data_IF_340532470631
#
_entry.id   IF_340532470631
#
_cell.length_a   1.000
_cell.length_b   1.000
_cell.length_c   1.000
_cell.angle_alpha   90.00
_cell.angle_beta   90.00
_cell.angle_gamma   90.00
#
_symmetry.space_group_name_H-M   'P 1'
#
loop_
_entity.id
_entity.type
_entity.pdbx_description
1 polymer ?
#
# COMPACT_ATOMS: atom_id res chain seq x y z
N UNK A 1 0.66 19.55 -6.99
CA UNK A 1 2.49 19.19 -6.97
C UNK A 1 3.16 19.81 -6.43
N UNK A 2 4.19 19.52 -5.71
CA UNK A 2 5.86 19.89 -4.98
C UNK A 2 6.49 19.43 -5.62
N UNK A 3 7.73 20.46 -5.93
CA UNK A 3 8.72 20.07 -6.33
C UNK A 3 9.85 20.72 -5.49
N UNK A 4 11.05 20.09 -5.42
CA UNK A 4 12.43 20.74 -4.59
C UNK A 4 13.27 20.11 -4.70
N UNK A 5 14.82 20.60 -4.30
CA UNK A 5 15.68 19.82 -3.96
C UNK A 5 15.92 19.58 -2.65
N UNK A 6 16.30 18.34 -2.12
CA UNK A 6 17.07 18.01 -0.93
C UNK A 6 18.32 17.45 -0.62
N UNK A 7 19.15 17.96 0.46
CA UNK A 7 20.67 18.07 0.43
C UNK A 7 20.81 17.10 1.59
N UNK A 8 21.48 16.17 1.33
CA UNK A 8 22.15 15.34 2.11
C UNK A 8 23.45 16.03 2.97
N UNK A 9 23.94 16.34 3.98
CA UNK A 9 25.03 17.28 3.98
C UNK A 9 26.22 15.76 3.99
N UNK A 10 27.47 16.09 3.85
CA UNK A 10 28.67 15.41 3.51
C UNK A 10 29.22 15.19 4.73
N UNK A 11 29.67 14.01 4.72
CA UNK A 11 29.69 13.61 5.67
C UNK A 11 31.39 12.99 5.68
N UNK A 12 32.20 12.50 6.72
CA UNK A 12 33.87 12.37 6.21
C UNK A 12 34.25 11.71 5.65
N UNK A 13 32.92 10.59 5.42
CA UNK A 13 33.22 9.59 3.92
C UNK A 13 32.52 9.58 2.89
N UNK A 14 31.62 10.57 2.38
CA UNK A 14 30.77 10.84 1.56
C UNK A 14 30.62 12.63 1.13
N UNK A 15 30.35 13.06 0.01
CA UNK A 15 30.57 13.92 -0.30
C UNK A 15 28.73 14.46 -0.16
N UNK A 16 28.85 15.93 -0.37
CA UNK A 16 27.31 16.26 -0.62
C UNK A 16 26.62 16.00 -1.71
N UNK A 17 25.61 15.05 -1.50
CA UNK A 17 24.30 14.92 -2.46
C UNK A 17 23.51 15.74 -2.72
N UNK A 18 22.84 15.93 -3.84
CA UNK A 18 21.46 16.73 -4.13
C UNK A 18 20.53 15.92 -4.77
N UNK A 19 19.44 15.67 -4.02
CA UNK A 19 18.06 14.75 -4.65
C UNK A 19 17.12 15.74 -5.35
N UNK A 20 17.02 15.00 -6.44
CA UNK A 20 15.09 16.18 -7.06
C UNK A 20 14.36 15.26 -6.27
N UNK A 21 12.95 15.72 -6.17
CA UNK A 21 12.21 15.68 -5.39
C UNK A 21 10.39 15.81 -5.45
N UNK A 22 9.61 15.08 -6.14
CA UNK A 22 8.44 15.82 -6.59
C UNK A 22 7.72 15.04 -5.67
N UNK A 23 6.53 15.38 -5.57
CA UNK A 23 5.33 15.22 -4.69
C UNK A 23 4.02 15.39 -5.20
N UNK A 24 3.07 14.76 -5.33
CA UNK A 24 1.36 15.20 -6.17
C UNK A 24 0.56 15.09 -4.70
N UNK A 25 0.22 15.85 -4.33
CA UNK A 25 -0.85 16.07 -3.42
C UNK A 25 -2.26 16.28 -4.15
N UNK A 26 -3.61 15.30 -3.55
CA UNK A 26 -4.88 15.37 -3.76
C UNK A 26 -5.54 15.25 -2.64
N UNK A 27 -6.70 15.91 -2.35
CA UNK A 27 -7.45 15.85 -0.90
C UNK A 27 -6.83 15.62 0.53
N UNK A 28 -5.76 16.36 0.51
CA UNK A 28 -4.41 15.90 2.04
C UNK A 28 -3.60 14.59 1.54
N UNK A 29 -3.78 13.80 0.33
CA UNK A 29 -2.97 12.87 0.67
C UNK A 29 -2.41 12.69 -0.39
N UNK A 30 -0.91 12.13 -0.27
CA UNK A 30 0.31 11.73 -1.42
C UNK A 30 -0.30 10.96 -2.41
N UNK A 31 -0.86 11.78 -3.52
CA UNK A 31 -1.09 10.88 -4.30
C UNK A 31 0.33 10.01 -5.73
N UNK A 32 1.27 11.02 -5.74
CA UNK A 32 2.35 10.40 -6.57
C UNK A 32 3.98 10.86 -5.74
N UNK A 33 4.69 10.14 -5.67
CA UNK A 33 5.77 10.83 -5.57
C UNK A 33 6.94 10.08 -6.54
N UNK A 34 7.87 10.99 -6.59
CA UNK A 34 9.46 10.65 -7.31
C UNK A 34 10.74 11.49 -6.46
N UNK A 35 11.60 10.24 -6.40
CA UNK A 35 13.03 10.93 -5.99
C UNK A 35 13.89 10.40 -6.30
N UNK A 36 14.95 11.40 -6.64
CA UNK A 36 16.07 11.20 -7.47
C UNK A 36 17.18 10.29 -6.73
N UNK A 37 16.89 9.41 -5.24
CA UNK A 37 17.91 9.17 -4.30
C UNK A 37 17.97 7.21 -4.73
N UNK A 38 17.04 6.63 -5.62
CA UNK A 38 17.12 5.52 -6.26
C UNK A 38 16.67 4.75 -4.75
N UNK A 39 16.09 5.08 -3.71
CA UNK A 39 15.38 4.28 -2.93
C UNK A 39 14.54 3.32 -3.13
N UNK A 40 14.36 1.83 -2.94
CA UNK A 40 13.76 1.36 -3.68
C UNK A 40 12.44 0.63 -2.28
N UNK A 41 12.55 1.36 -1.11
CA UNK A 41 11.56 0.77 0.13
C UNK A 41 10.13 1.18 -0.12
N UNK A 42 9.32 0.69 0.17
CA UNK A 42 7.73 0.66 0.36
C UNK A 42 7.37 1.85 0.76
N UNK A 43 8.34 2.58 1.77
CA UNK A 43 7.75 4.03 2.63
C UNK A 43 8.53 4.73 1.93
N UNK A 44 8.20 5.82 2.33
CA UNK A 44 8.43 7.12 1.53
C UNK A 44 9.72 7.44 2.38
N UNK A 45 11.13 7.51 1.57
CA UNK A 45 12.48 7.79 1.93
C UNK A 45 12.30 8.99 2.73
N UNK A 46 13.36 9.41 3.52
CA UNK A 46 13.59 10.91 4.19
C UNK A 46 13.78 11.90 3.27
N UNK A 47 13.94 11.84 2.15
CA UNK A 47 13.89 13.37 1.14
C UNK A 47 12.36 13.38 1.12
N UNK A 48 11.45 12.72 0.79
CA UNK A 48 10.13 12.48 0.06
C UNK A 48 9.20 13.16 1.55
N UNK A 49 9.93 12.69 2.86
CA UNK A 49 9.16 13.63 4.03
C UNK A 49 9.73 14.46 4.53
N UNK A 50 10.77 14.42 4.29
CA UNK A 50 11.72 16.15 4.40
C UNK A 50 10.88 17.31 3.34
N UNK A 51 10.85 16.89 2.44
CA UNK A 51 9.83 17.83 1.00
C UNK A 51 8.34 18.04 2.17
N UNK A 52 7.76 16.73 2.08
CA UNK A 52 6.56 17.05 3.16
C UNK A 52 6.32 17.75 4.50
N UNK A 53 7.42 17.55 4.79
CA UNK A 53 7.40 18.49 6.82
C UNK A 53 7.81 19.75 6.37
N UNK A 54 8.94 19.84 5.26
CA UNK A 54 9.17 21.58 4.84
C UNK A 54 7.54 22.19 4.40
N UNK A 55 6.95 21.36 3.59
CA UNK A 55 5.56 21.68 3.21
C UNK A 55 4.92 22.22 4.28
N UNK A 56 4.56 21.72 5.29
CA UNK A 56 3.22 21.27 6.26
C UNK A 56 4.19 22.89 7.19
N UNK A 57 5.50 23.05 7.50
CA UNK A 57 5.84 23.98 8.18
C UNK A 57 6.25 25.01 7.87
N UNK A 58 6.40 25.28 6.37
CA UNK A 58 6.68 26.51 5.81
C UNK A 58 6.01 27.14 4.77
N UNK A 59 4.62 26.40 4.82
CA UNK A 59 3.72 26.61 3.91
C UNK A 59 3.23 28.06 2.47
N UNK A 60 3.78 29.16 3.36
CA UNK A 60 3.98 30.43 2.71
C UNK A 60 5.41 30.76 1.15
N UNK A 61 6.22 29.54 2.07
CA UNK A 61 7.26 29.25 0.96
C UNK A 61 7.23 28.90 -0.30
N UNK A 62 6.09 27.62 0.39
CA UNK A 62 5.71 26.65 -1.01
C UNK A 62 4.69 26.88 -1.95
N UNK A 63 5.14 28.13 -2.99
CA UNK A 63 4.29 28.48 -4.16
C UNK A 63 3.36 27.09 -4.49
N UNK A 64 2.58 26.96 -4.60
CA UNK A 64 1.29 25.99 -5.04
C UNK A 64 0.95 26.92 -6.85
N UNK A 65 1.50 25.78 -7.75
CA UNK A 65 0.87 26.04 -9.22
C UNK A 65 -0.67 25.59 -9.66
N UNK A 66 -1.42 26.36 -10.41
CA UNK A 66 -2.58 25.37 -10.84
C UNK A 66 -2.33 24.15 -11.66
N UNK A 67 -2.57 23.65 -12.15
CA UNK A 67 -2.50 22.16 -13.40
C UNK A 67 -1.36 23.17 -14.50
N UNK A 68 -0.48 22.67 -14.79
CA UNK A 68 0.16 23.70 -15.96
C UNK A 68 -0.56 23.10 -17.18
N UNK A 69 -1.48 22.80 -17.66
CA UNK A 69 -2.70 22.80 -19.00
C UNK A 69 -3.20 24.66 -17.95
N UNK A 70 -3.77 24.95 -17.45
CA UNK A 70 -4.07 25.86 -16.84
C UNK A 70 -3.33 27.44 -17.34
N UNK A 71 -2.17 26.73 -17.22
CA UNK A 71 -1.07 27.76 -17.62
C UNK A 71 -0.88 27.39 -18.93
N UNK A 72 -0.82 26.87 -19.82
CA UNK A 72 -0.59 26.85 -21.59
C UNK A 72 -1.77 27.24 -21.50
N UNK A 73 -3.66 27.00 -21.03
CA UNK A 73 -4.67 27.73 -21.76
C UNK A 73 -4.33 29.00 -21.68
N UNK A 74 -4.22 29.88 -20.64
CA UNK A 74 -3.38 31.45 -20.68
C UNK A 74 -2.74 31.85 -21.84
N UNK A 75 -1.50 30.96 -22.25
CA UNK A 75 -0.80 31.55 -23.33
C UNK A 75 -1.06 31.45 -24.49
N UNK A 76 -0.93 32.51 -25.09
CA UNK A 76 -0.79 32.49 -26.31
C UNK A 76 0.31 32.17 -27.41
N UNK A 77 0.12 31.92 -29.27
CA UNK A 77 1.25 30.50 -29.86
C UNK A 77 2.15 31.27 -29.49
N UNK A 78 2.66 32.64 -29.49
CA UNK A 78 4.19 32.96 -29.18
C UNK A 78 4.77 33.03 -28.61
N UNK A 79 4.00 33.14 -27.09
CA UNK A 79 4.31 32.42 -25.72
C UNK A 79 4.48 31.04 -25.47
N UNK A 80 3.19 29.90 -25.89
CA UNK A 80 3.63 28.34 -26.33
C UNK A 80 4.83 28.20 -26.55
N UNK A 81 5.62 28.70 -28.15
CA UNK A 81 6.51 28.52 -28.89
C UNK A 81 7.57 28.42 -28.34
N UNK A 82 8.06 30.03 -27.29
CA UNK A 82 8.80 30.48 -26.68
C UNK A 82 9.25 29.15 -25.76
N UNK A 83 7.88 28.96 -24.70
CA UNK A 83 8.18 28.14 -23.77
C UNK A 83 8.64 26.37 -24.12
N UNK A 84 8.34 26.21 -25.28
CA UNK A 84 8.21 25.12 -25.84
C UNK A 84 10.17 25.31 -26.17
N UNK A 85 10.85 26.18 -27.21
CA UNK A 85 11.87 26.26 -27.09
C UNK A 85 12.78 26.26 -26.13
N UNK A 86 12.77 27.40 -25.30
CA UNK A 86 13.64 27.20 -23.90
C UNK A 86 13.31 25.69 -22.79
N UNK A 87 12.27 25.18 -23.06
CA UNK A 87 12.25 23.80 -22.21
C UNK A 87 13.00 22.91 -23.40
N UNK A 88 13.05 22.54 -24.67
CA UNK A 88 14.47 21.89 -25.22
C UNK A 88 15.75 23.01 -25.05
N UNK A 89 15.91 24.05 -25.08
CA UNK A 89 17.20 24.49 -24.42
C UNK A 89 17.95 24.06 -23.16
N UNK A 90 16.78 23.90 -22.41
CA UNK A 90 17.05 23.59 -20.77
C UNK A 90 17.79 22.07 -20.88
N UNK A 91 16.53 21.10 -21.23
CA UNK A 91 16.51 20.09 -20.80
C UNK A 91 16.52 18.81 -22.66
N UNK A 92 17.79 19.61 -23.44
CA UNK A 92 17.47 19.04 -24.34
C UNK A 92 18.37 17.41 -24.94
N UNK A 93 19.12 16.87 -23.89
CA UNK A 93 19.31 15.42 -23.67
C UNK A 93 18.33 15.27 -23.39
N UNK A 94 17.09 15.43 -22.47
CA UNK A 94 16.30 14.24 -22.26
C UNK A 94 14.82 14.14 -22.77
N UNK A 95 14.83 15.56 -23.28
CA UNK A 95 12.85 16.35 -24.14
C UNK A 95 13.54 16.10 -25.60
N UNK A 96 14.20 16.12 -26.31
CA UNK A 96 14.38 16.60 -27.38
C UNK A 96 13.76 15.24 -28.21
N UNK A 97 14.41 13.94 -28.06
CA UNK A 97 14.14 12.67 -29.17
C UNK A 97 12.55 12.66 -28.60
N UNK A 98 12.02 13.04 -27.73
CA UNK A 98 10.01 13.02 -27.79
C UNK A 98 9.88 14.07 -27.86
N UNK A 99 10.58 15.25 -27.85
CA UNK A 99 9.51 16.32 -28.61
C UNK A 99 9.53 16.18 -30.03
N UNK A 100 10.61 15.62 -30.70
CA UNK A 100 10.66 15.70 -32.28
C UNK A 100 9.85 14.31 -32.96
N UNK A 101 9.62 13.49 -31.88
CA UNK A 101 8.79 12.71 -32.05
C UNK A 101 7.34 12.70 -32.21
N UNK A 102 6.98 13.55 -31.15
CA UNK A 102 5.83 14.22 -31.02
C UNK A 102 5.20 15.17 -32.12
N UNK A 103 6.25 15.94 -32.72
CA UNK A 103 6.24 16.94 -33.66
C UNK A 103 5.90 16.77 -35.22
N UNK A 104 6.52 15.19 -35.16
CA UNK A 104 6.23 14.47 -36.59
C UNK A 104 5.05 13.75 -36.41
N UNK A 105 4.59 13.27 -34.79
CA UNK A 105 3.16 12.68 -35.16
C UNK A 105 2.31 13.75 -35.36
N UNK A 106 2.15 14.88 -34.47
CA UNK A 106 1.24 15.91 -34.76
C UNK A 106 1.31 16.69 -36.33
N UNK A 107 2.52 16.82 -37.09
CA UNK A 107 2.58 16.86 -38.43
C UNK A 107 1.63 16.29 -39.49
N UNK A 108 1.50 14.63 -39.06
CA UNK A 108 0.95 13.98 -39.48
C UNK A 108 -0.11 13.63 -39.42
N UNK A 109 -0.88 14.02 -40.90
CA UNK A 109 -2.40 14.43 -41.10
C UNK A 109 -3.47 12.94 -40.33
N UNK A 110 -2.84 11.89 -40.22
CA UNK A 110 -3.85 10.18 -39.99
C UNK A 110 -3.43 10.17 -38.56
N UNK A 111 -2.34 10.42 -37.51
CA UNK A 111 -2.30 10.08 -36.32
C UNK A 111 -3.16 10.35 -35.41
N UNK A 112 -3.09 9.49 -34.60
CA UNK A 112 -4.12 9.54 -33.61
C UNK A 112 -4.33 10.60 -32.12
N UNK A 113 -2.52 11.18 -32.24
CA UNK A 113 -3.15 12.81 -31.56
C UNK A 113 -3.54 13.67 -31.95
N UNK A 114 -3.88 13.72 -33.06
CA UNK A 114 -4.88 14.61 -34.10
C UNK A 114 -6.43 14.35 -33.91
N UNK A 115 -6.68 13.23 -33.42
CA UNK A 115 -8.22 12.77 -33.16
C UNK A 115 -8.39 13.33 -31.66
N UNK A 116 -7.49 13.65 -30.89
CA UNK A 116 -7.87 14.22 -29.45
C UNK A 116 -7.19 15.56 -29.10
N UNK A 117 -8.30 16.18 -28.57
CA UNK A 117 -8.40 17.81 -28.16
C UNK A 117 -6.70 17.88 -27.71
N UNK A 118 -6.37 17.21 -26.74
CA UNK A 118 -5.10 17.45 -25.85
C UNK A 118 -4.90 16.01 -25.13
N UNK A 119 -3.27 16.04 -24.66
CA UNK A 119 -2.98 15.02 -23.72
C UNK A 119 -3.64 15.28 -22.25
N UNK A 120 -3.78 13.92 -21.45
CA UNK A 120 -4.04 14.46 -19.78
C UNK A 120 -2.53 15.00 -19.21
N UNK A 121 -3.21 16.35 -18.27
CA UNK A 121 -2.16 17.01 -17.53
C UNK A 121 -1.65 15.89 -16.74
N UNK A 122 -0.20 15.63 -16.46
CA UNK A 122 -0.14 14.61 -15.12
C UNK A 122 -0.35 15.72 -14.15
N UNK A 123 -0.13 16.81 -14.28
CA UNK A 123 -0.12 17.61 -12.79
C UNK A 123 -1.90 18.46 -12.36
N UNK A 124 -2.88 18.32 -13.39
CA UNK A 124 -4.28 17.82 -12.70
C UNK A 124 -4.78 17.82 -12.01
N UNK A 125 -3.77 16.44 -10.95
CA UNK A 125 -4.52 15.85 -10.15
C UNK A 125 -5.60 15.19 -10.56
N UNK A 126 -6.14 14.22 -9.64
CA UNK A 126 -7.74 13.08 -10.11
C UNK A 126 -8.63 13.43 -9.97
N UNK A 127 -9.58 13.27 -10.44
CA UNK A 127 -10.72 13.37 -10.70
C UNK A 127 -11.71 13.57 -9.36
N UNK A 128 -12.92 14.05 -9.39
CA UNK A 128 -13.71 14.19 -8.09
C UNK A 128 -14.01 12.78 -7.72
N UNK A 129 -14.34 12.30 -8.78
CA UNK A 129 -15.18 11.05 -8.73
C UNK A 129 -13.66 9.69 -8.60
N UNK A 130 -12.55 9.91 -8.67
CA UNK A 130 -11.23 8.67 -8.79
C UNK A 130 -11.29 8.20 -6.98
N UNK A 131 -11.06 7.41 -7.05
CA UNK A 131 -10.66 6.77 -5.76
C UNK A 131 -9.23 7.59 -4.78
N UNK A 132 -9.33 8.37 -3.86
CA UNK A 132 -8.73 9.59 -2.97
C UNK A 132 -7.79 8.27 -2.25
N UNK A 133 -6.70 7.57 -2.91
CA UNK A 133 -5.82 6.38 -1.55
C UNK A 133 -4.45 6.97 -1.83
N UNK A 134 -3.83 6.78 -0.71
CA UNK A 134 -2.66 7.45 -0.58
C UNK A 134 -1.73 6.54 -1.41
N UNK A 135 -0.58 7.17 -1.78
CA UNK A 135 0.51 6.55 -3.12
C UNK A 135 1.09 5.68 -2.83
N UNK A 136 1.04 3.94 -3.69
CA UNK A 136 1.40 2.90 -3.23
C UNK A 136 2.30 2.59 -4.39
N UNK A 137 3.36 2.27 -4.52
CA UNK A 137 3.90 1.54 -5.79
C UNK A 137 3.66 0.40 -5.76
N UNK A 138 3.07 -0.22 -6.82
CA UNK A 138 2.40 -1.72 -6.97
C UNK A 138 3.77 -2.53 -7.83
N UNK A 139 4.46 -1.61 -8.08
CA UNK A 139 5.03 -2.60 -9.41
C UNK A 139 6.34 -3.17 -8.09
N UNK A 140 6.62 -1.62 -7.56
CA UNK A 140 7.89 -2.03 -6.79
C UNK A 140 7.38 -2.93 -5.53
N UNK A 141 6.15 -3.10 -5.07
CA UNK A 141 5.63 -3.92 -4.14
C UNK A 141 5.71 -5.46 -4.74
N UNK A 142 5.23 -5.56 -6.06
CA UNK A 142 5.30 -6.60 -6.55
C UNK A 142 6.89 -7.23 -6.76
N UNK A 143 7.94 -6.58 -7.40
CA UNK A 143 9.01 -6.74 -7.52
C UNK A 143 9.63 -7.25 -6.26
N UNK A 144 9.79 -6.37 -5.29
CA UNK A 144 9.79 -6.88 -3.78
C UNK A 144 9.65 -8.34 -3.44
N UNK A 145 8.50 -8.65 -3.24
CA UNK A 145 7.77 -9.82 -3.03
C UNK A 145 8.28 -10.81 -3.67
N UNK A 146 8.34 -10.99 -4.86
CA UNK A 146 9.13 -11.64 -6.21
C UNK A 146 10.46 -11.89 -5.83
N UNK A 147 11.60 -10.99 -5.71
CA UNK A 147 12.33 -11.14 -5.52
C UNK A 147 12.75 -11.80 -3.82
N UNK A 148 11.77 -11.18 -3.20
CA UNK A 148 12.43 -12.23 -1.57
C UNK A 148 11.91 -13.69 -1.58
N UNK A 149 11.05 -14.04 -2.64
CA UNK A 149 10.28 -15.28 -2.44
C UNK A 149 11.34 -16.00 -3.37
N UNK A 150 12.60 -15.22 -4.27
CA UNK A 150 13.13 -15.77 -5.26
C UNK A 150 14.59 -16.09 -4.55
N UNK A 151 14.89 -15.52 -3.82
CA UNK A 151 16.11 -15.55 -2.66
C UNK A 151 16.50 -16.93 -2.11
N UNK A 152 14.96 -17.65 -2.27
CA UNK A 152 14.70 -19.08 -1.32
C UNK A 152 15.07 -18.99 0.12
N UNK A 153 14.37 -20.12 0.84
CA UNK A 153 13.83 -20.06 2.32
C UNK A 153 15.49 -20.17 3.71
N UNK A 154 15.96 -19.80 2.78
CA UNK A 154 17.59 -19.64 4.42
C UNK A 154 17.48 -18.51 4.89
N UNK A 155 16.55 -18.33 5.63
CA UNK A 155 17.37 -17.93 7.22
C UNK A 155 16.64 -16.24 6.88
N UNK A 156 17.16 -15.43 5.71
CA UNK A 156 17.16 -13.91 5.54
C UNK A 156 15.70 -13.53 4.79
N UNK A 157 15.48 -13.97 4.03
CA UNK A 157 14.03 -13.59 3.19
C UNK A 157 12.74 -13.74 4.05
N UNK A 158 12.54 -14.83 5.29
CA UNK A 158 11.39 -14.61 6.20
C UNK A 158 11.23 -13.17 6.83
N UNK A 159 12.65 -12.57 7.18
CA UNK A 159 12.81 -11.20 8.26
C UNK A 159 12.04 -10.45 6.95
N UNK A 160 12.55 -10.12 6.24
CA UNK A 160 12.16 -9.24 4.96
C UNK A 160 10.20 -9.44 4.62
N UNK A 161 9.91 -10.44 4.57
CA UNK A 161 8.53 -10.74 4.30
C UNK A 161 7.73 -10.47 5.27
N UNK A 162 8.08 -10.44 6.73
CA UNK A 162 7.71 -10.26 8.11
C UNK A 162 7.74 -9.05 7.92
N UNK A 163 8.75 -8.22 7.76
CA UNK A 163 8.65 -6.42 7.68
C UNK A 163 7.77 -5.82 7.09
N UNK A 164 7.66 -6.87 5.81
CA UNK A 164 6.05 -6.12 5.11
C UNK A 164 4.88 -6.55 5.16
N UNK A 165 4.37 -7.93 5.77
CA UNK A 165 3.59 -7.68 6.77
C UNK A 165 3.17 -6.97 8.18
N UNK A 166 4.09 -6.53 8.58
CA UNK A 166 4.23 -5.50 9.49
C UNK A 166 3.58 -4.17 9.08
N UNK A 167 4.30 -3.98 7.62
CA UNK A 167 3.74 -2.60 7.02
C UNK A 167 2.33 -2.77 6.99
N UNK A 168 1.91 -3.80 6.60
CA UNK A 168 0.30 -4.22 6.00
C UNK A 168 -0.36 -4.31 7.29
N UNK A 169 0.10 -4.84 8.44
CA UNK A 169 -0.81 -4.43 9.83
C UNK A 169 -0.66 -2.94 10.48
N UNK A 170 0.03 -1.87 10.30
CA UNK A 170 0.19 -0.55 10.56
C UNK A 170 -0.78 -0.20 9.61
N UNK A 171 -0.80 -0.07 8.07
CA UNK A 171 -1.74 0.42 7.38
C UNK A 171 -3.08 -0.08 7.74
N UNK A 172 -3.52 -1.36 7.88
CA UNK A 172 -4.55 -1.80 8.58
C UNK A 172 -5.15 -1.05 9.77
N UNK A 173 -3.94 -1.14 10.83
CA UNK A 173 -4.42 -0.11 12.03
C UNK A 173 -4.95 1.39 12.00
N UNK A 174 -3.84 1.76 10.83
CA UNK A 174 -3.93 3.07 10.69
C UNK A 174 -5.30 3.21 9.41
N UNK A 175 -5.94 2.49 9.56
CA UNK A 175 -6.96 2.62 8.38
C UNK A 175 -6.78 3.23 6.67
N UNK A 176 -5.38 2.94 6.68
CA UNK A 176 -5.35 3.05 5.64
C UNK A 176 -5.46 1.99 4.13
N UNK A 177 -6.37 1.95 3.34
CA UNK A 177 -6.52 1.53 2.32
C UNK A 177 -5.82 0.60 1.29
N UNK A 178 -4.21 0.86 1.52
CA UNK A 178 -3.41 0.80 1.12
C UNK A 178 -3.01 -0.78 1.83
N UNK A 179 -2.95 -0.89 2.87
CA UNK A 179 -3.25 -2.49 4.00
C UNK A 179 -4.08 -3.07 3.15
N UNK A 180 -5.25 -3.52 2.52
CA UNK A 180 -5.48 -4.62 1.95
C UNK A 180 -4.80 -4.44 0.48
N UNK A 181 -4.69 -3.51 -0.73
CA UNK A 181 -3.94 -3.54 -1.44
C UNK A 181 -2.52 -4.08 -1.64
N UNK A 182 -1.58 -3.63 -0.38
CA UNK A 182 -0.56 -4.45 -0.34
C UNK A 182 -0.53 -5.62 -0.30
N UNK A 183 -1.69 -6.13 0.82
CA UNK A 183 -1.98 -7.81 1.20
C UNK A 183 -2.41 -8.08 -0.26
N UNK A 184 -2.87 -8.15 -0.85
CA UNK A 184 -3.52 -8.67 -2.31
C UNK A 184 -2.07 -8.90 -3.20
N UNK A 185 -1.13 -7.75 -3.56
CA UNK A 185 0.16 -7.91 -4.26
C UNK A 185 0.74 -9.10 -3.56
N UNK A 186 1.09 -9.16 -2.17
CA UNK A 186 2.12 -10.10 -1.50
C UNK A 186 1.47 -11.59 -1.83
N UNK A 187 -0.16 -11.89 -1.64
CA UNK A 187 -0.84 -12.70 -1.45
C UNK A 187 -0.82 -13.27 -3.16
N UNK A 188 -1.12 -12.13 -4.29
CA UNK A 188 -0.89 -12.80 -5.50
C UNK A 188 0.57 -13.40 -6.24
N UNK A 189 1.53 -12.60 -5.49
CA UNK A 189 3.12 -13.24 -5.70
C UNK A 189 3.48 -14.79 -5.01
N UNK A 190 3.08 -14.67 -4.00
CA UNK A 190 2.99 -16.04 -3.38
C UNK A 190 2.14 -16.85 -4.02
N UNK A 191 0.50 -16.87 -4.30
CA UNK A 191 0.18 -17.65 -5.24
C UNK A 191 0.25 -18.31 -6.78
N UNK A 192 1.59 -17.23 -7.08
CA UNK A 192 1.83 -17.21 -8.93
C UNK A 192 3.39 -17.88 -8.42
N UNK A 193 4.28 -18.17 -7.26
CA UNK A 193 5.74 -19.30 -7.18
C UNK A 193 5.25 -20.51 -7.30
N UNK A 194 5.86 -20.73 -8.39
CA UNK A 194 5.81 -22.47 -8.50
C UNK A 194 6.58 -23.14 -7.30
N UNK A 195 7.15 -22.46 -6.66
CA UNK A 195 8.24 -23.56 -5.24
C UNK A 195 6.72 -23.50 -4.41
N UNK A 196 5.53 -22.57 -4.63
CA UNK A 196 5.08 -22.89 -3.02
C UNK A 196 4.61 -24.17 -2.53
N UNK A 197 5.00 -25.47 -3.20
CA UNK A 197 5.10 -26.70 -2.30
C UNK A 197 6.03 -26.89 -2.14
N UNK A 198 6.94 -26.08 -1.63
CA UNK A 198 8.39 -26.38 -0.62
C UNK A 198 8.32 -25.53 0.42
N UNK A 199 7.28 -24.40 0.41
CA UNK A 199 7.12 -23.51 1.10
C UNK A 199 5.72 -24.01 1.69
N UNK A 200 5.16 -25.25 1.88
CA UNK A 200 3.64 -25.75 2.38
C UNK A 200 3.99 -25.75 4.24
N UNK A 201 4.70 -25.81 4.45
CA UNK A 201 5.22 -25.19 6.02
C UNK A 201 5.68 -23.82 6.33
N UNK A 202 5.21 -22.93 5.87
CA UNK A 202 5.58 -21.51 5.82
C UNK A 202 5.34 -20.94 6.76
N UNK A 203 6.24 -20.45 8.20
CA UNK A 203 5.39 -19.20 8.90
C UNK A 203 5.12 -18.54 8.64
N UNK A 204 4.77 -18.09 7.49
CA UNK A 204 4.23 -16.83 6.58
C UNK A 204 2.76 -17.08 6.33
N UNK A 205 2.25 -18.46 5.91
CA UNK A 205 1.10 -18.40 6.08
C UNK A 205 0.11 -18.23 6.70
N UNK A 206 0.29 -18.32 8.05
CA UNK A 206 -0.64 -17.78 9.34
C UNK A 206 -0.40 -16.58 9.01
N UNK A 207 0.35 -15.34 8.89
CA UNK A 207 -0.14 -14.11 8.86
C UNK A 207 -0.69 -13.59 7.85
N UNK A 208 -0.83 -14.40 6.55
CA UNK A 208 -1.67 -14.06 5.70
C UNK A 208 -3.11 -14.23 5.90
N UNK A 209 -3.28 -15.30 6.34
CA UNK A 209 -5.08 -15.45 6.27
C UNK A 209 -5.27 -14.71 7.65
N UNK A 210 -4.44 -14.73 9.05
CA UNK A 210 -5.07 -13.39 9.63
C UNK A 210 -5.45 -12.38 9.21
N UNK A 211 -4.38 -11.86 8.46
CA UNK A 211 -4.61 -10.68 8.09
C UNK A 211 -5.85 -10.54 7.18
N UNK A 212 -6.10 -11.53 6.30
CA UNK A 212 -7.33 -11.24 5.40
C UNK A 212 -8.36 -11.41 6.01
N UNK A 213 -8.57 -11.88 7.23
CA UNK A 213 -9.57 -11.75 8.35
C UNK A 213 -9.86 -10.60 9.21
N UNK A 214 -8.68 -9.68 9.12
CA UNK A 214 -8.46 -8.40 9.31
C UNK A 214 -9.24 -7.68 8.03
N UNK A 215 -8.72 -7.77 7.13
CA UNK A 215 -9.41 -7.21 6.39
C UNK A 215 -10.81 -7.27 5.61
N UNK A 216 -11.38 -8.13 5.89
CA UNK A 216 -12.81 -8.76 5.57
C UNK A 216 -13.38 -8.18 6.57
N UNK A 217 -13.35 -8.57 8.26
CA UNK A 217 -13.64 -8.34 8.88
C UNK A 217 -14.08 -5.94 9.28
N UNK A 218 -13.35 -5.17 8.44
CA UNK A 218 -13.17 -4.20 8.58
C UNK A 218 -14.32 -3.17 8.70
N UNK A 219 -15.02 -2.97 9.68
CA UNK A 219 -16.48 -2.43 9.36
C UNK A 219 -16.40 -1.28 8.62
N UNK A 220 -15.32 -0.62 8.25
CA UNK A 220 -15.64 0.56 6.95
C UNK A 220 -15.21 -0.07 5.24
N UNK A 221 -15.51 -1.22 5.31
CA UNK A 221 -15.04 -1.70 3.86
C UNK A 221 -16.39 -2.03 3.28
N UNK A 222 -16.57 -1.67 2.13
CA UNK A 222 -17.65 -1.01 1.29
C UNK A 222 -17.83 -2.82 0.80
N UNK A 223 -19.72 -3.00 0.61
CA UNK A 223 -19.97 -4.33 0.42
C UNK A 223 -19.04 -4.88 -1.37
N UNK A 224 -19.32 -4.11 -1.69
CA UNK A 224 -18.68 -4.34 -3.42
C UNK A 224 -16.88 -4.91 -3.48
N UNK A 225 -16.23 -3.90 -2.54
CA UNK A 225 -14.74 -4.85 -2.15
C UNK A 225 -14.40 -5.73 -1.66
N UNK A 226 -15.48 -6.51 -0.66
CA UNK A 226 -15.85 -7.30 0.18
C UNK A 226 -16.06 -8.35 -0.84
N UNK A 227 -17.21 -8.45 -1.25
CA UNK A 227 -17.22 -9.69 -2.51
C UNK A 227 -16.20 -9.67 -3.32
N UNK A 228 -15.49 -8.43 -3.77
CA UNK A 228 -14.55 -8.62 -4.53
C UNK A 228 -13.14 -9.77 -3.93
N UNK A 229 -12.94 -9.40 -2.69
CA UNK A 229 -12.07 -10.19 -1.97
C UNK A 229 -12.65 -11.32 -1.64
N UNK A 230 -13.96 -11.89 -1.10
CA UNK A 230 -14.45 -12.96 -1.51
C UNK A 230 -14.00 -13.78 -2.58
N UNK A 231 -14.38 -13.39 -3.65
CA UNK A 231 -14.36 -14.28 -4.99
C UNK A 231 -12.90 -14.43 -5.08
N UNK A 232 -11.47 -13.37 -4.53
CA UNK A 232 -10.51 -13.50 -4.48
C UNK A 232 -9.88 -14.78 -3.75
N UNK A 233 -10.22 -14.94 -2.61
CA UNK A 233 -10.03 -15.75 -1.34
C UNK A 233 -10.59 -17.22 -1.82
N UNK A 234 -11.78 -17.84 -2.42
CA UNK A 234 -12.25 -18.66 -2.71
C UNK A 234 -11.06 -19.07 -4.04
N UNK A 235 -10.91 -18.42 -4.91
CA UNK A 235 -10.05 -18.74 -6.11
C UNK A 235 -9.03 -19.08 -5.89
N UNK A 236 -7.95 -18.56 -4.55
CA UNK A 236 -7.25 -19.21 -3.99
C UNK A 236 -6.75 -20.10 -3.23
N UNK A 237 -8.20 -20.03 -2.38
CA UNK A 237 -8.08 -21.23 -1.75
C UNK A 237 -8.23 -22.69 -2.40
N UNK A 238 -9.12 -22.18 -3.87
CA UNK A 238 -9.74 -23.59 -4.54
C UNK A 238 -7.93 -24.57 -5.16
N UNK A 239 -6.83 -23.20 -5.06
CA UNK A 239 -5.57 -23.82 -5.94
C UNK A 239 -5.24 -25.14 -5.09
N UNK A 240 -4.77 -25.96 -5.79
CA UNK A 240 -4.12 -27.09 -5.58
C UNK A 240 -3.13 -26.74 -4.35
N UNK A 241 -2.46 -25.78 -5.09
CA UNK A 241 -0.46 -25.22 -3.89
C UNK A 241 -1.08 -24.44 -2.77
N UNK A 242 -2.49 -24.22 -2.48
CA UNK A 242 -3.13 -23.69 -1.52
C UNK A 242 -2.45 -24.15 -0.34
N UNK A 243 -1.66 -23.56 1.09
CA UNK A 243 -1.10 -23.41 2.08
C UNK A 243 -2.75 -24.20 2.68
N UNK A 244 -2.84 -25.17 3.61
CA UNK A 244 -3.83 -25.66 5.10
C UNK A 244 -3.87 -24.64 5.95
N UNK A 245 -4.72 -24.68 6.84
CA UNK A 245 -5.34 -24.25 7.75
C UNK A 245 -4.35 -24.45 9.29
N UNK A 246 -4.50 -25.70 8.93
CA UNK A 246 -3.57 -26.52 10.12
C UNK A 246 -1.90 -26.93 9.49
N UNK A 247 -1.03 -25.73 9.51
CA UNK A 247 0.03 -25.99 9.87
C UNK A 247 0.01 -26.78 11.54
N UNK A 248 0.88 -28.08 11.57
CA UNK A 248 0.97 -28.02 12.98
C UNK A 248 1.70 -28.03 13.75
N UNK A 249 0.89 -27.37 14.28
CA UNK A 249 0.75 -26.39 15.44
C UNK A 249 -0.15 -26.86 16.80
N UNK A 250 0.65 -27.63 17.43
CA UNK A 250 0.51 -28.22 19.20
C UNK A 250 0.11 -26.40 19.75
N UNK A 251 -0.87 -26.26 20.43
CA UNK A 251 -0.95 -25.39 21.87
C UNK A 251 -0.36 -24.24 21.57
N UNK A 252 -0.69 -23.02 21.47
CA UNK A 252 -0.42 -22.12 21.94
C UNK A 252 -1.22 -20.82 21.83
N UNK A 253 -2.34 -20.31 21.45
CA UNK A 253 -3.29 -19.88 21.21
C UNK A 253 -4.79 -19.91 21.58
N UNK A 254 -4.54 -18.84 22.88
CA UNK A 254 -6.65 -19.10 23.84
C UNK A 254 -7.14 -19.32 22.29
N UNK A 255 -8.17 -20.39 22.12
CA UNK A 255 -9.00 -20.95 21.35
C UNK A 255 -10.21 -20.08 21.69
N UNK A 256 -10.63 -18.94 21.03
CA UNK A 256 -11.95 -18.15 21.78
C UNK A 256 -12.87 -18.66 20.96
N UNK A 257 -13.09 -20.16 20.41
CA UNK A 257 -14.50 -20.46 19.83
C UNK A 257 -14.50 -21.63 20.42
N UNK A 258 -14.37 -21.95 21.55
CA UNK A 258 -14.94 -23.58 22.03
C UNK A 258 -15.50 -23.04 22.98
N UNK A 259 -16.97 -22.84 22.61
CA UNK A 259 -18.19 -23.08 23.73
C UNK A 259 -19.30 -24.55 23.48
N UNK A 260 -18.44 -25.11 23.00
CA UNK A 260 -19.09 -26.34 22.73
C UNK A 260 -18.06 -27.87 23.24
N UNK A 261 -18.71 -28.15 24.32
CA UNK A 261 -17.90 -29.66 24.85
C UNK A 261 -16.91 -30.34 23.98
N UNK A 262 -15.90 -30.09 24.00
CA UNK A 262 -14.65 -31.54 23.07
C UNK A 262 -14.85 -32.69 23.88
N UNK A 263 -15.94 -33.32 22.93
CA UNK A 263 -16.04 -35.19 23.00
C UNK A 263 -15.65 -35.61 22.02
N UNK A 264 -14.29 -36.19 22.13
CA UNK A 264 -13.40 -37.19 20.94
C UNK A 264 -14.01 -36.91 19.24
N UNK A 265 -12.71 -36.38 18.73
CA UNK A 265 -12.65 -36.33 17.29
C UNK A 265 -11.30 -36.98 17.23
N UNK A 266 -11.63 -38.80 17.49
CA UNK A 266 -10.15 -39.29 16.63
C UNK A 266 -10.46 -40.21 15.53
N UNK A 267 -12.31 -39.86 15.11
CA UNK A 267 -12.44 -40.79 14.22
C UNK A 267 -13.03 -40.39 12.99
N UNK A 268 -13.48 -39.29 12.58
CA UNK A 268 -13.89 -38.47 10.93
C UNK A 268 -13.12 -37.90 10.09
N UNK A 269 -11.54 -38.12 10.42
CA UNK A 269 -10.94 -37.26 9.09
C UNK A 269 -11.14 -37.49 7.69
N UNK A 270 -12.53 -38.63 7.32
CA UNK A 270 -12.42 -38.60 5.59
C UNK A 270 -13.29 -38.14 4.85
N UNK A 271 -14.05 -36.81 5.81
CA UNK A 271 -15.02 -36.42 4.92
C UNK A 271 -15.22 -34.40 5.52
N UNK A 272 -13.81 -33.94 6.55
CA UNK A 272 -13.76 -32.68 6.61
C UNK A 272 -12.86 -32.47 4.56
N UNK A 273 -13.82 -30.74 4.33
CA UNK A 273 -13.63 -30.30 3.06
C UNK A 273 -12.33 -29.97 3.31
N UNK A 274 -11.40 -29.92 2.67
CA UNK A 274 -10.09 -28.95 2.65
C UNK A 274 -10.12 -27.75 2.76
N UNK A 275 -9.59 -27.27 4.18
CA UNK A 275 -9.59 -26.50 4.68
C UNK A 275 -8.32 -25.30 4.86
N UNK A 276 -8.37 -24.15 3.11
CA UNK A 276 -7.34 -23.48 3.22
C UNK A 276 -6.97 -22.10 4.23
N UNK A 277 -6.03 -21.56 4.22
CA UNK A 277 -5.55 -20.59 4.95
C UNK A 277 -6.06 -19.40 5.06
N UNK A 278 -7.21 -19.54 3.69
CA UNK A 278 -8.08 -18.30 3.24
C UNK A 278 -9.40 -18.99 3.91
N UNK A 279 -9.78 -20.47 4.58
CA UNK A 279 -11.26 -20.34 4.76
C UNK A 279 -11.91 -19.81 6.26
N UNK A 280 -10.90 -19.38 6.91
CA UNK A 280 -11.30 -18.15 8.19
C UNK A 280 -11.84 -17.07 7.71
N UNK A 281 -11.05 -16.60 6.39
CA UNK A 281 -11.36 -15.12 5.82
C UNK A 281 -12.72 -15.38 4.77
N UNK A 282 -13.00 -16.42 4.59
CA UNK A 282 -13.76 -16.99 3.42
C UNK A 282 -15.06 -16.61 4.43
N UNK A 283 -15.27 -17.38 5.52
CA UNK A 283 -16.00 -17.60 7.15
C UNK A 283 -16.52 -16.08 7.19
N UNK A 284 -15.44 -15.18 8.10
CA UNK A 284 -15.47 -14.21 7.92
C UNK A 284 -16.34 -13.07 6.97
N UNK A 285 -16.24 -13.65 5.60
CA UNK A 285 -17.02 -12.85 4.61
C UNK A 285 -18.54 -12.47 4.83
N UNK A 286 -19.21 -13.57 5.36
CA UNK A 286 -20.35 -13.75 6.20
C UNK A 286 -21.32 -13.23 7.25
N UNK A 287 -19.74 -12.86 7.74
CA UNK A 287 -19.91 -12.24 9.19
C UNK A 287 -20.53 -10.38 9.14
N UNK A 288 -21.88 -10.54 9.43
CA UNK A 288 -21.94 -8.59 9.84
C UNK A 288 -22.16 -8.20 10.87
N UNK A 289 -21.34 -6.78 11.00
CA UNK A 289 -21.34 -6.37 12.05
C UNK A 289 -22.78 -5.30 12.79
N UNK A 290 -24.02 -5.74 11.78
CA UNK A 290 -25.20 -5.52 12.40
C UNK A 290 -26.20 -6.57 13.10
N UNK A 291 -24.88 -8.14 13.12
CA UNK A 291 -25.98 -9.02 13.54
C UNK A 291 -26.10 -8.85 15.14
N UNK A 292 -26.95 -9.71 15.68
CA UNK A 292 -27.95 -8.87 16.99
C UNK A 292 -27.26 -9.85 17.78
N UNK A 293 -26.99 -10.95 17.53
CA UNK A 293 -25.90 -11.90 18.38
C UNK A 293 -24.58 -11.20 18.59
N UNK A 294 -23.74 -10.67 17.34
CA UNK A 294 -22.55 -10.16 17.73
C UNK A 294 -22.59 -9.05 18.51
N UNK A 295 -23.72 -7.63 18.12
CA UNK A 295 -23.49 -6.49 19.17
C UNK A 295 -23.93 -6.98 20.48
N UNK A 296 -24.83 -8.20 20.73
CA UNK A 296 -24.62 -8.52 22.02
C UNK A 296 -23.49 -9.21 23.03
N UNK A 297 -22.32 -9.86 22.17
CA UNK A 297 -21.00 -10.29 22.70
C UNK A 297 -20.58 -8.75 23.04
N UNK A 298 -20.49 -7.89 22.07
CA UNK A 298 -19.80 -6.79 21.79
C UNK A 298 -19.83 -5.83 23.32
N UNK A 299 -20.47 -5.84 23.34
CA UNK A 299 -21.64 -4.84 24.32
C UNK A 299 -21.75 -5.90 25.99
N UNK A 300 -21.70 -6.96 25.74
CA UNK A 300 -20.97 -7.49 27.25
C UNK A 300 -20.20 -7.25 27.38
N UNK A 301 -20.13 -6.67 29.41
CA UNK A 301 -18.67 -6.28 29.81
C UNK A 301 -17.64 -7.04 30.29
N UNK A 302 -17.90 -7.76 29.49
CA UNK A 302 -16.59 -9.06 29.45
C UNK A 302 -15.30 -8.61 28.37
N UNK A 303 -15.66 -8.06 27.48
CA UNK A 303 -14.84 -6.90 26.45
C UNK A 303 -15.01 -5.04 26.65
N UNK A 304 -15.46 -4.75 27.70
CA UNK A 304 -14.86 -3.38 28.16
C UNK A 304 -14.45 -3.52 29.19
N UNK A 305 -13.45 -3.98 29.86
CA UNK A 305 -12.69 -4.40 30.70
C UNK A 305 -11.43 -3.57 30.74
N UNK A 306 -10.86 -2.55 31.78
CA UNK A 306 -9.95 -1.66 31.26
C UNK A 306 -8.75 -2.10 31.38
N UNK A 307 -8.55 -3.63 31.77
CA UNK A 307 -7.52 -4.17 31.74
C UNK A 307 -6.66 -5.01 30.27
N UNK A 308 -7.64 -4.53 29.31
CA UNK A 308 -7.29 -5.08 27.30
C UNK A 308 -6.57 -3.28 27.00
N UNK A 309 -7.33 -1.93 27.41
CA UNK A 309 -6.66 -0.95 26.90
C UNK A 309 -5.49 -0.57 27.27
N UNK A 310 -4.94 -0.78 28.63
CA UNK A 310 -3.19 -0.94 28.82
C UNK A 310 -2.10 -1.46 28.31
N UNK A 311 -2.40 -2.22 27.76
CA UNK A 311 -0.91 -3.11 27.22
C UNK A 311 -0.30 -2.30 25.88
N UNK A 312 -1.18 -1.34 25.38
CA UNK A 312 -1.01 -0.29 24.06
C UNK A 312 -0.36 1.20 24.48
N UNK A 313 -1.06 1.34 25.44
CA UNK A 313 -0.16 2.75 26.40
C UNK A 313 1.40 2.90 26.94
N UNK A 314 1.98 1.54 27.44
CA UNK A 314 3.04 1.56 27.94
C UNK A 314 4.02 1.89 27.42
N UNK A 315 4.37 2.24 25.99
CA UNK A 315 5.81 2.78 25.67
C UNK A 315 6.16 4.42 25.23
N UNK A 316 5.48 4.78 25.96
CA UNK A 316 5.17 6.72 25.84
C UNK A 316 6.11 7.22 26.72
N UNK A 317 6.74 7.95 26.78
CA UNK A 317 7.42 8.66 28.12
C UNK A 317 6.92 9.73 27.81
N UNK A 318 6.34 9.59 29.16
CA UNK A 318 5.53 11.03 29.76
C UNK A 318 6.43 12.32 29.64
N UNK A 319 6.05 13.48 29.21
CA UNK A 319 6.47 14.65 29.15
C UNK A 319 6.52 14.94 30.58
N UNK A 320 7.51 15.73 31.37
CA UNK A 320 7.67 16.11 32.93
C UNK A 320 6.99 17.32 32.97
N UNK A 321 6.31 17.80 33.80
CA UNK A 321 5.66 18.76 34.21
C UNK A 321 6.70 20.22 34.05
N UNK A 322 6.04 20.85 33.44
CA UNK A 322 6.92 22.25 33.33
C UNK A 322 5.85 22.82 34.72
N UNK A 323 6.49 22.96 35.80
CA UNK A 323 6.09 23.70 37.16
C UNK A 323 6.10 25.53 36.78
N UNK A 324 5.04 25.93 36.85
CA UNK A 324 4.84 27.43 36.65
C UNK A 324 5.72 28.00 37.96
N UNK A 325 6.89 28.98 37.81
CA UNK A 325 7.42 30.08 38.05
C UNK A 325 8.12 31.09 37.11
#
# INVERSE_FOLDING_TARGET
>A
MVCGTVTEPATPSEPEVTHKVAISFDRCKITSVTCGCGNRDIFYCAHVVALSLYRIRKPEQVKLRLPISETLFQMNRDQLQKLVQYLITAHHTEVLPTAQKLADEILSSNSEINQVHGAPDPTAGASIDDDNCWHLDEDQVREQVKQFLSQGGYYGSGKQLNSMFAKVREMLRMRDSNGARMLTLITEQFMADPRLDLFQDCQLAPPTGALWVCVVLNPHCKSEEKSGWLKQLKKWGDLDVCPLEDGNYGSELPNITNALPQSNLAQDSLSRPRRSVFSRAVEACDLHWQDSHLQRIISSDHYMSPSYQREGESLLPRPDSVRPR
#
